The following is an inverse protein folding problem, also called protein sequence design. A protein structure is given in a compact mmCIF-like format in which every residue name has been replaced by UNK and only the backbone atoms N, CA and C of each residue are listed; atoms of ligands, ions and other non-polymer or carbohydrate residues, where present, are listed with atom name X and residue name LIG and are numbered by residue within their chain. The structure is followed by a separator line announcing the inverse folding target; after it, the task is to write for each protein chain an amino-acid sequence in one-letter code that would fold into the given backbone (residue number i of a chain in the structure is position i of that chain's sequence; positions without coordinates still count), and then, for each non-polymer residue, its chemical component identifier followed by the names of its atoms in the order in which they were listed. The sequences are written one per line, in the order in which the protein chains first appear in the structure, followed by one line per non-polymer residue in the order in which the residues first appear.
data_IF_207286252969
#
_entry.id   IF_207286252969
#
_cell.length_a   1.000
_cell.length_b   1.000
_cell.length_c   1.000
_cell.angle_alpha   90.00
_cell.angle_beta   90.00
_cell.angle_gamma   90.00
#
_symmetry.space_group_name_H-M   'P 1'
#
loop_
_entity.id
_entity.type
_entity.pdbx_description
1 polymer ?
#
# COMPACT_ATOMS: atom_id res chain seq x y z
N UNK A 1 -0.80 7.25 -14.83
CA UNK A 1 -0.98 5.54 -13.68
C UNK A 1 -0.19 5.94 -12.61
N UNK A 2 -0.75 5.94 -11.95
CA UNK A 2 0.52 6.34 -10.05
C UNK A 2 0.94 5.02 -9.60
N UNK A 3 2.02 4.59 -9.50
CA UNK A 3 1.99 3.09 -8.49
C UNK A 3 3.48 3.71 -7.42
N UNK A 4 2.54 2.80 -6.32
CA UNK A 4 2.88 3.03 -4.95
C UNK A 4 3.96 1.37 -4.70
N UNK A 5 5.08 1.65 -4.20
CA UNK A 5 5.57 0.53 -3.66
C UNK A 5 5.62 0.41 -2.16
N UNK A 6 5.01 -0.61 -1.76
CA UNK A 6 4.98 -0.77 0.14
C UNK A 6 6.21 -1.27 0.50
N UNK A 7 6.87 -1.30 1.09
CA UNK A 7 7.95 -2.58 2.25
C UNK A 7 7.37 -2.67 3.40
N UNK A 8 7.11 -3.88 3.39
CA UNK A 8 6.57 -4.39 5.07
C UNK A 8 7.89 -5.46 5.10
N UNK A 9 7.50 -5.40 6.34
CA UNK A 9 8.33 -6.53 7.06
C UNK A 9 7.67 -8.24 6.79
N UNK A 10 7.91 -9.35 6.81
CA UNK A 10 7.37 -10.39 6.10
C UNK A 10 5.98 -11.24 7.37
N UNK A 11 6.50 -10.49 8.61
CA UNK A 11 5.67 -10.71 9.84
C UNK A 11 3.84 -9.61 9.75
N UNK A 12 4.20 -9.28 8.33
CA UNK A 12 2.70 -8.26 8.62
C UNK A 12 1.19 -9.21 8.61
N UNK A 13 0.70 -8.87 9.76
CA UNK A 13 -0.95 -9.09 9.80
C UNK A 13 -1.74 -8.93 8.29
N UNK A 14 -2.56 -9.34 7.61
CA UNK A 14 -3.28 -9.30 6.65
C UNK A 14 -3.94 -8.36 6.90
N UNK A 15 -4.62 -8.05 8.16
CA UNK A 15 -5.80 -7.00 7.94
C UNK A 15 -5.24 -5.28 8.36
N UNK A 16 -3.48 -5.42 8.89
CA UNK A 16 -2.80 -3.86 8.97
C UNK A 16 -2.13 -4.05 7.20
N UNK A 17 -2.41 -4.60 6.33
CA UNK A 17 -2.06 -4.87 4.96
C UNK A 17 -3.18 -4.03 4.77
N UNK A 18 -4.11 -4.57 4.41
CA UNK A 18 -5.40 -3.76 4.13
C UNK A 18 -5.90 -2.51 4.46
N UNK A 19 -5.58 -2.47 5.60
CA UNK A 19 -5.91 -0.85 6.37
C UNK A 19 -4.50 0.29 5.95
N UNK A 20 -3.88 -0.10 5.28
CA UNK A 20 -2.22 0.43 4.57
C UNK A 20 -2.88 0.46 3.26
N UNK A 21 -3.29 0.04 2.37
CA UNK A 21 -3.80 0.26 1.30
C UNK A 21 -4.63 0.87 1.36
N UNK A 22 -5.87 0.67 2.09
CA UNK A 22 -6.61 1.44 1.99
C UNK A 22 -6.90 3.14 1.94
N UNK A 23 -6.12 3.28 3.03
CA UNK A 23 -5.60 4.63 3.90
C UNK A 23 -4.73 5.17 2.74
N UNK A 24 -3.48 4.50 2.05
CA UNK A 24 -2.94 5.03 1.02
C UNK A 24 -3.49 5.39 -0.45
N UNK A 25 -4.83 5.22 -0.57
CA UNK A 25 -5.67 4.90 -1.73
C UNK A 25 -6.42 6.17 -1.49
N UNK A 26 -7.11 6.43 0.18
CA UNK A 26 -7.84 7.33 0.55
C UNK A 26 -7.18 8.71 0.37
N UNK A 27 -5.68 8.86 0.64
CA UNK A 27 -4.81 10.17 0.72
C UNK A 27 -4.68 10.59 -0.72
N UNK A 28 -5.01 9.36 -2.02
CA UNK A 28 -4.86 10.09 -3.38
C UNK A 28 -6.51 10.53 -3.48
N UNK A 29 -7.30 9.78 -3.36
CA UNK A 29 -8.70 9.66 -3.63
C UNK A 29 -9.06 11.45 -2.91
N UNK A 30 -8.58 11.82 -2.10
CA UNK A 30 -8.56 13.05 -1.34
C UNK A 30 -7.47 14.21 -1.97
N UNK A 31 -6.83 13.83 -2.44
CA UNK A 31 -6.31 14.82 -3.19
C UNK A 31 -6.76 14.88 -5.23
N UNK A 32 -8.15 14.74 -5.37
CA UNK A 32 -8.90 14.20 -6.79
C UNK A 32 -8.13 13.19 -7.53
N UNK A 33 -7.55 12.56 -6.96
CA UNK A 33 -6.97 11.32 -8.34
C UNK A 33 -7.95 10.12 -7.32
N UNK A 34 -8.76 9.67 -9.25
CA UNK A 34 -9.67 8.64 -8.95
C UNK A 34 -8.63 7.19 -8.37
N UNK A 35 -8.96 6.39 -7.68
CA UNK A 35 -8.80 4.78 -6.76
C UNK A 35 -8.25 4.30 -7.74
N UNK A 36 -9.03 3.91 -8.95
CA UNK A 36 -8.48 3.17 -10.33
C UNK A 36 -7.26 4.08 -11.06
N UNK A 37 -6.83 4.83 -10.75
CA UNK A 37 -5.44 5.39 -11.29
C UNK A 37 -4.31 4.92 -10.39
N UNK A 38 -4.73 4.60 -9.31
CA UNK A 38 -3.42 4.17 -8.51
C UNK A 38 -3.42 2.40 -8.07
N UNK A 39 -2.00 2.09 -8.46
CA UNK A 39 -1.70 0.75 -8.50
C UNK A 39 -0.85 0.71 -6.58
N UNK A 40 -0.86 -0.26 -6.15
CA UNK A 40 0.06 -0.45 -5.02
C UNK A 40 0.38 -1.33 -4.88
N UNK A 41 1.70 -1.67 -4.81
CA UNK A 41 2.26 -2.74 -4.45
C UNK A 41 3.16 -3.12 -3.15
N UNK A 42 2.20 -4.09 -2.60
CA UNK A 42 3.36 -4.09 -0.78
C UNK A 42 4.00 -5.05 -1.51
N UNK A 43 5.63 -5.46 -1.07
CA UNK A 43 6.59 -6.22 -0.92
C UNK A 43 6.88 -6.49 0.50
N UNK A 44 6.61 -7.60 0.75
CA UNK A 44 7.15 -8.36 1.86
C UNK A 44 8.68 -8.72 2.30
N UNK A 45 9.59 -8.01 2.80
CA UNK A 45 10.91 -8.03 2.95
C UNK A 45 11.01 -9.04 3.99
N UNK A 46 12.04 -9.96 4.07
CA UNK A 46 12.18 -10.52 4.78
C UNK A 46 13.27 -9.88 6.03
N UNK A 47 12.64 -10.17 7.35
CA UNK A 47 13.65 -9.38 8.43
C UNK A 47 15.24 -10.39 8.65
N UNK A 48 15.85 -10.78 7.78
CA UNK A 48 17.18 -11.10 7.23
C UNK A 48 18.18 -9.84 7.47
N UNK A 49 18.35 -9.84 8.69
CA UNK A 49 19.90 -9.17 8.82
C UNK A 49 21.30 -9.75 9.36
#
# INVERSE_FOLDING_TARGET
MIIVHVKCLESFEEEKIDYIIKNITKVFTDLGVPAQAVEILVHEVPMTY
#
